data_IF_213482349158
#
_entry.id   IF_213482349158
#
_cell.length_a   1.000
_cell.length_b   1.000
_cell.length_c   1.000
_cell.angle_alpha   90.00
_cell.angle_beta   90.00
_cell.angle_gamma   90.00
#
_symmetry.space_group_name_H-M   'P 1'
#
loop_
_entity.id
_entity.type
_entity.pdbx_description
1 polymer ?
#
# COMPACT_ATOMS: atom_id res chain seq x y z
N UNK A 1 6.92 -15.39 -1.37
CA UNK A 1 6.81 -13.98 -2.46
C UNK A 1 7.50 -12.98 -1.78
N UNK A 2 6.57 -12.33 -0.89
CA UNK A 2 7.45 -11.03 0.44
C UNK A 2 8.60 -11.47 0.05
N UNK A 3 9.23 -12.35 0.88
CA UNK A 3 10.65 -12.88 1.23
C UNK A 3 11.39 -12.96 -0.25
N UNK A 4 10.81 -13.39 -1.39
CA UNK A 4 11.51 -13.07 -2.51
C UNK A 4 11.35 -11.77 -2.92
N UNK A 5 10.97 -11.27 -3.06
CA UNK A 5 10.98 -9.37 -3.38
C UNK A 5 12.10 -8.98 -2.12
N UNK A 6 11.67 -8.95 -1.29
CA UNK A 6 12.60 -8.59 0.02
C UNK A 6 14.05 -8.89 -0.45
N UNK A 7 14.78 -10.12 -0.56
CA UNK A 7 15.64 -10.59 -1.05
C UNK A 7 15.49 -9.89 -2.37
N UNK A 8 15.17 -9.87 -3.62
CA UNK A 8 15.73 -8.79 -4.73
C UNK A 8 16.06 -7.52 -4.10
N UNK A 9 14.81 -6.99 -3.52
CA UNK A 9 15.23 -5.62 -3.42
C UNK A 9 16.74 -5.43 -2.23
N UNK A 10 16.87 -6.29 -1.48
CA UNK A 10 18.35 -6.12 -0.40
C UNK A 10 19.14 -6.55 -1.45
N UNK A 11 19.17 -7.39 -2.59
CA UNK A 11 20.37 -7.93 -3.41
C UNK A 11 20.83 -6.92 -4.33
N UNK A 12 19.44 -5.62 -4.77
CA UNK A 12 19.66 -5.24 -5.74
C UNK A 12 20.75 -3.56 -5.16
N UNK A 13 20.22 -3.33 -3.67
CA UNK A 13 21.03 -2.32 -2.88
C UNK A 13 22.20 -2.84 -2.76
N UNK A 14 22.32 -4.19 -2.30
CA UNK A 14 23.65 -4.44 -1.91
C UNK A 14 24.66 -4.44 -3.30
N UNK A 15 24.11 -4.83 -4.19
CA UNK A 15 25.13 -4.84 -5.43
C UNK A 15 25.38 -3.42 -5.87
N UNK A 16 24.24 -2.34 -5.72
CA UNK A 16 24.49 -1.31 -6.15
C UNK A 16 25.55 -0.31 -5.17
N UNK A 17 25.76 -0.84 -4.03
CA UNK A 17 26.31 -0.11 -3.20
C UNK A 17 27.84 -0.33 -3.04
N UNK A 18 27.84 -1.70 -3.00
CA UNK A 18 29.09 -2.63 -2.51
C UNK A 18 30.02 -3.19 -3.70
N UNK A 19 29.26 -3.23 -5.04
CA UNK A 19 30.07 -3.92 -6.14
C UNK A 19 29.53 -2.13 -7.40
N UNK A 20 28.46 -1.80 -7.73
CA UNK A 20 28.89 -0.61 -8.45
C UNK A 20 29.56 0.53 -8.51
N UNK A 21 29.06 1.22 -7.13
CA UNK A 21 29.69 2.43 -6.22
C UNK A 21 30.48 2.59 -6.29
N UNK A 22 31.71 1.92 -5.77
CA UNK A 22 33.37 1.98 -5.94
C UNK A 22 33.90 1.65 -6.93
N UNK A 23 32.99 1.35 -8.30
CA UNK A 23 33.90 1.09 -9.33
C UNK A 23 33.40 2.53 -10.25
N UNK A 24 32.19 3.29 -9.71
CA UNK A 24 32.31 4.31 -10.83
C UNK A 24 32.62 5.47 -10.21
N UNK A 25 33.10 5.26 -8.81
CA UNK A 25 33.31 6.92 -7.72
C UNK A 25 34.29 6.51 -6.79
N UNK A 26 35.74 7.29 -7.10
CA UNK A 26 36.88 6.77 -5.91
C UNK A 26 36.69 6.10 -4.95
N UNK A 27 36.85 5.50 -4.19
CA UNK A 27 36.50 4.86 -2.75
C UNK A 27 37.35 5.96 -1.91
N UNK A 28 36.59 6.57 -0.76
CA UNK A 28 37.30 7.83 0.10
C UNK A 28 36.96 9.08 0.08
N UNK A 29 36.89 9.35 -2.05
CA UNK A 29 36.44 10.81 -2.04
C UNK A 29 35.45 11.04 -1.42
N UNK A 30 35.31 13.06 -1.23
CA UNK A 30 34.18 13.29 -0.66
C UNK A 30 32.99 13.18 -2.07
N UNK A 31 32.64 12.89 -2.71
CA UNK A 31 31.94 12.70 -4.07
C UNK A 31 31.62 11.08 -4.09
N UNK A 32 32.31 10.00 -3.35
CA UNK A 32 31.96 8.85 -2.81
C UNK A 32 31.31 8.71 -1.81
N UNK A 33 31.28 9.51 -1.02
CA UNK A 33 30.72 9.97 0.59
C UNK A 33 29.41 10.68 0.31
N UNK A 34 29.51 11.34 -0.48
CA UNK A 34 28.10 12.19 -1.14
C UNK A 34 27.14 10.95 -1.81
N UNK A 35 27.35 10.20 -2.71
CA UNK A 35 26.74 9.28 -3.44
C UNK A 35 26.32 8.53 -2.61
N UNK A 36 26.72 7.55 -1.33
CA UNK A 36 26.79 6.61 -0.41
C UNK A 36 25.93 7.35 0.56
N UNK A 37 25.86 8.17 1.08
CA UNK A 37 24.88 9.01 1.46
C UNK A 37 23.48 8.79 1.36
N UNK A 38 23.32 9.20 -0.24
CA UNK A 38 22.52 9.56 -1.07
C UNK A 38 21.85 8.41 -1.70
N UNK A 39 22.62 7.36 -1.39
CA UNK A 39 22.02 5.82 -1.90
C UNK A 39 21.36 5.29 -0.56
N UNK A 40 22.31 5.07 0.38
CA UNK A 40 21.26 4.74 1.61
C UNK A 40 20.55 5.44 1.75
N UNK A 41 20.24 6.55 2.46
CA UNK A 41 18.88 7.33 2.19
C UNK A 41 17.72 6.84 1.17
N UNK A 42 18.08 6.92 -0.03
CA UNK A 42 17.07 6.16 -0.94
C UNK A 42 16.92 4.54 -0.54
N UNK A 43 17.96 4.10 -0.03
CA UNK A 43 17.71 2.38 0.63
C UNK A 43 16.89 1.91 1.82
N UNK A 44 16.73 3.09 2.65
CA UNK A 44 16.27 2.90 4.12
C UNK A 44 14.53 3.54 3.16
N UNK A 45 13.95 4.81 2.85
CA UNK A 45 13.20 4.69 1.98
C UNK A 45 12.48 3.73 1.14
N UNK A 46 12.96 2.90 0.65
CA UNK A 46 12.85 1.82 -0.38
C UNK A 46 12.15 0.63 0.56
N UNK A 47 12.96 0.48 1.09
CA UNK A 47 12.38 -0.34 2.38
C UNK A 47 11.80 -0.53 3.32
N UNK A 48 11.52 0.70 3.92
CA UNK A 48 10.59 1.48 4.91
C UNK A 48 9.46 1.36 4.40
N UNK A 49 9.39 1.87 2.80
CA UNK A 49 7.60 2.08 2.56
C UNK A 49 7.05 1.06 2.01
N UNK A 50 8.10 -0.43 1.47
CA UNK A 50 7.89 -1.45 1.29
C UNK A 50 7.22 -2.06 2.24
N UNK A 51 8.08 -2.03 3.17
CA UNK A 51 7.53 -3.04 4.39
C UNK A 51 5.76 -2.17 5.05
N UNK A 52 5.74 -0.94 5.15
CA UNK A 52 4.59 -0.20 5.61
C UNK A 52 3.62 -1.01 4.02
N UNK A 53 3.95 -0.60 2.79
CA UNK A 53 2.96 -1.46 2.10
C UNK A 53 2.54 -2.90 2.18
N UNK A 54 3.74 -3.83 2.83
CA UNK A 54 3.11 -5.01 2.74
C UNK A 54 2.60 -4.93 4.44
N UNK A 55 2.63 -4.82 4.90
CA UNK A 55 2.33 -4.77 6.50
C UNK A 55 1.04 -4.16 7.11
N UNK A 56 0.83 -2.83 6.48
CA UNK A 56 -0.17 -1.90 6.30
C UNK A 56 -1.65 -2.75 6.17
N UNK A 57 -2.47 -2.94 6.78
CA UNK A 57 -3.75 -3.17 6.01
C UNK A 57 -4.40 -2.13 5.56
N UNK A 58 -5.01 -2.49 4.36
CA UNK A 58 -5.23 -1.69 3.41
C UNK A 58 -6.83 -0.96 4.13
N UNK A 59 -7.21 -0.94 4.76
CA UNK A 59 -8.81 -0.50 5.26
C UNK A 59 -9.60 -1.15 4.77
N UNK A 60 -9.43 -2.57 5.24
CA UNK A 60 -10.09 -3.91 5.14
C UNK A 60 -11.49 -4.12 6.14
N UNK A 61 -12.85 -4.82 5.42
CA UNK A 61 -13.27 -4.58 6.20
C UNK A 61 -13.24 -4.80 7.99
N UNK A 62 -11.87 -5.69 8.44
CA UNK A 62 -11.68 -6.44 9.49
C UNK A 62 -10.51 -5.19 10.75
N UNK A 63 -10.66 -3.64 9.71
CA UNK A 63 -9.78 -2.76 10.56
C UNK A 63 -11.15 -1.87 11.03
N UNK A 64 -9.93 -1.42 11.98
CA UNK A 64 -10.62 -0.44 13.35
C UNK A 64 -11.73 1.03 12.24
N UNK A 65 -10.57 1.34 11.40
CA UNK A 65 -11.09 2.62 10.14
C UNK A 65 -12.27 2.53 9.75
N UNK A 66 -12.58 0.90 9.18
CA UNK A 66 -14.07 0.13 8.53
C UNK A 66 -14.65 0.80 9.93
N UNK A 67 -14.54 0.06 10.71
CA UNK A 67 -15.64 -0.03 12.25
C UNK A 67 -16.23 1.12 11.98
N UNK A 68 -15.38 2.19 12.61
CA UNK A 68 -15.74 3.64 12.78
C UNK A 68 -16.63 4.26 11.78
N UNK A 69 -15.94 3.84 10.34
CA UNK A 69 -16.53 4.48 9.39
C UNK A 69 -18.50 3.74 9.19
N UNK A 70 -18.62 2.85 9.49
CA UNK A 70 -19.57 2.16 9.42
C UNK A 70 -20.64 2.71 10.94
N UNK A 71 -19.82 2.89 11.97
CA UNK A 71 -20.69 3.60 12.69
C UNK A 71 -21.13 5.00 12.68
N UNK A 72 -20.46 5.90 12.12
CA UNK A 72 -20.05 7.16 12.27
C UNK A 72 -21.57 7.01 10.53
N UNK A 73 -21.58 6.11 9.53
CA UNK A 73 -22.81 6.21 8.84
C UNK A 73 -24.01 5.82 9.06
N UNK A 74 -24.19 4.99 10.20
CA UNK A 74 -25.24 4.58 10.64
C UNK A 74 -25.77 5.30 11.99
N UNK A 75 -24.90 6.16 12.47
CA UNK A 75 -25.32 7.10 13.15
C UNK A 75 -26.21 8.26 12.49
N UNK A 76 -25.04 8.83 11.43
CA UNK A 76 -25.86 9.95 10.31
C UNK A 76 -27.16 9.19 9.56
N UNK A 77 -27.31 8.26 9.66
CA UNK A 77 -28.28 7.29 8.54
C UNK A 77 -28.19 7.21 7.48
N UNK A 78 -26.93 7.17 6.60
CA UNK A 78 -26.73 6.36 5.63
C UNK A 78 -26.76 5.56 5.32
N UNK A 79 -27.07 4.05 5.92
CA UNK A 79 -27.25 2.78 6.14
C UNK A 79 -28.78 2.57 5.49
N UNK A 80 -29.71 3.56 5.79
CA UNK A 80 -31.07 3.55 6.28
C UNK A 80 -31.90 2.65 4.68
N UNK A 81 -30.57 3.09 3.64
CA UNK A 81 -31.17 2.54 2.24
C UNK A 81 -31.14 1.49 2.30
N UNK A 82 -29.89 0.81 2.48
CA UNK A 82 -29.47 -0.53 2.30
C UNK A 82 -30.42 -1.49 2.93
N UNK A 83 -30.87 -1.08 4.27
CA UNK A 83 -31.87 -2.19 5.17
C UNK A 83 -33.14 -2.14 4.36
N UNK A 84 -33.50 -0.96 3.32
CA UNK A 84 -34.71 -0.85 2.84
C UNK A 84 -34.68 -1.50 0.80
N UNK A 85 -33.20 -2.22 0.89
CA UNK A 85 -32.79 -2.80 -0.11
C UNK A 85 -33.25 -1.96 -1.74
N UNK A 86 -33.25 -0.54 -1.33
CA UNK A 86 -33.47 -0.07 -2.35
C UNK A 86 -32.23 0.41 -2.92
N UNK A 87 -31.82 0.26 -4.40
CA UNK A 87 -30.88 0.28 -5.31
C UNK A 87 -29.79 1.80 -5.03
N UNK A 88 -28.78 2.33 -4.66
CA UNK A 88 -27.89 2.86 -4.48
C UNK A 88 -27.47 4.01 -5.36
N UNK A 89 -27.76 4.58 -5.16
CA UNK A 89 -26.92 5.99 -6.11
C UNK A 89 -25.19 5.90 -6.56
N UNK A 90 -24.86 6.43 -7.62
CA UNK A 90 -23.15 6.62 -7.41
C UNK A 90 -22.46 7.29 -6.38
N UNK A 91 -21.70 6.87 -5.61
CA UNK A 91 -21.27 7.37 -4.72
C UNK A 91 -22.23 7.07 -3.04
N UNK A 92 -22.88 6.60 -3.37
CA UNK A 92 -24.15 6.49 -2.15
C UNK A 92 -23.31 4.66 -1.22
N UNK A 93 -23.77 4.92 -0.40
CA UNK A 93 -23.56 3.36 0.51
C UNK A 93 -24.33 2.28 -0.34
N UNK A 94 -23.77 1.03 -0.84
CA UNK A 94 -24.03 0.14 -0.92
C UNK A 94 -24.14 -1.33 -0.15
N UNK A 95 -24.41 -2.14 -0.32
CA UNK A 95 -24.38 -3.71 0.02
C UNK A 95 -22.70 -4.57 -0.73
N UNK A 96 -21.89 -5.01 -0.35
CA UNK A 96 -21.35 -5.73 -1.11
C UNK A 96 -21.93 -7.14 -0.98
N UNK A 97 -21.90 -7.48 -2.29
CA UNK A 97 -22.61 -8.94 -2.65
C UNK A 97 -21.69 -10.13 -2.28
N UNK A 98 -20.82 -10.08 -2.44
CA UNK A 98 -19.52 -11.26 -1.61
C UNK A 98 -19.88 -11.19 -0.30
N UNK A 99 -19.67 -10.41 0.57
CA UNK A 99 -19.33 -10.39 2.27
C UNK A 99 -21.01 -10.27 2.79
N UNK A 100 -22.10 -9.50 2.52
CA UNK A 100 -22.89 -9.08 3.05
C UNK A 100 -22.61 -7.64 3.61
N UNK A 101 -21.74 -7.35 3.66
CA UNK A 101 -21.67 -5.92 4.60
C UNK A 101 -21.68 -5.02 3.84
N UNK A 102 -22.04 -3.85 4.76
CA UNK A 102 -22.27 -2.23 4.19
C UNK A 102 -20.58 -1.85 3.61
N UNK A 103 -20.63 -1.46 1.97
CA UNK A 103 -20.10 -0.87 1.08
C UNK A 103 -19.89 0.52 1.11
N UNK A 104 -18.92 0.89 1.95
CA UNK A 104 -18.72 2.25 1.43
C UNK A 104 -18.70 2.85 -0.24
N UNK A 105 -18.81 4.47 -0.32
CA UNK A 105 -18.49 4.51 -1.68
C UNK A 105 -16.70 4.28 -2.30
N UNK A 106 -16.62 3.87 -3.32
CA UNK A 106 -15.46 3.65 -4.21
C UNK A 106 -14.34 2.48 -3.05
N UNK A 107 -15.32 1.84 -2.12
CA UNK A 107 -14.70 0.26 -1.77
C UNK A 107 -14.99 -0.82 -3.05
N UNK A 108 -14.04 -1.63 -2.56
CA UNK A 108 -14.53 -2.90 -3.63
C UNK A 108 -13.80 -3.97 -3.12
N UNK A 109 -14.26 -5.04 -3.34
CA UNK A 109 -14.29 -6.73 -3.04
C UNK A 109 -13.24 -7.09 -3.38
N UNK A 110 -12.59 -7.04 -2.97
CA UNK A 110 -10.75 -8.17 -3.63
C UNK A 110 -10.74 -9.33 -3.91
N UNK A 111 -11.06 -9.92 -4.65
CA UNK A 111 -11.50 -11.20 -5.23
C UNK A 111 -9.93 -12.35 -4.96
N UNK A 112 -8.84 -11.53 -4.52
CA UNK A 112 -7.64 -12.46 -4.48
C UNK A 112 -7.21 -12.29 -2.64
N UNK A 113 -7.62 -11.32 -1.88
CA UNK A 113 -7.63 -11.46 -0.54
C UNK A 113 -8.91 -11.55 0.14
N UNK A 114 -9.95 -11.83 -0.60
CA UNK A 114 -11.25 -12.39 0.04
C UNK A 114 -12.00 -10.72 0.94
N UNK A 115 -10.95 -9.57 1.20
CA UNK A 115 -11.78 -8.30 1.24
C UNK A 115 -12.69 -7.77 0.89
N UNK A 116 -13.77 -6.97 1.55
CA UNK A 116 -13.98 -5.93 1.18
C UNK A 116 -12.76 -4.35 1.67
N UNK A 117 -12.64 -3.84 0.72
CA UNK A 117 -11.13 -2.78 0.97
C UNK A 117 -11.94 -1.39 0.61
N UNK A 118 -11.47 -0.97 1.75
CA UNK A 118 -11.95 1.36 1.50
C UNK A 118 -11.02 1.19 0.03
N UNK A 119 -11.61 2.43 -0.61
CA UNK A 119 -10.64 2.70 -1.78
C UNK A 119 -9.75 1.81 -2.24
N UNK A 120 -10.53 1.17 -3.19
CA UNK A 120 -9.49 -0.28 -3.26
C UNK A 120 -9.13 0.45 -4.45
N UNK A 121 -7.70 0.59 -4.92
CA UNK A 121 -7.42 0.37 -6.19
C UNK A 121 -6.96 -1.02 -6.79
N UNK A 122 -6.29 -2.03 -6.04
CA UNK A 122 -5.20 -3.20 -6.96
C UNK A 122 -5.04 -3.94 -5.81
N UNK A 123 -4.94 -4.83 -5.94
CA UNK A 123 -4.15 -6.21 -5.46
C UNK A 123 -3.03 -5.80 -6.14
N UNK A 124 -1.71 -6.09 -5.20
CA UNK A 124 -0.33 -6.05 -5.76
C UNK A 124 0.09 -6.97 -5.48
N UNK A 125 0.71 -8.27 -6.35
CA UNK A 125 1.36 -9.05 -6.15
C UNK A 125 2.79 -9.09 -5.79
N UNK A 126 3.43 -7.72 -5.65
CA UNK A 126 4.61 -7.15 -5.19
C UNK A 126 4.70 -6.97 -3.85
N UNK A 127 3.58 -6.58 -3.08
CA UNK A 127 3.62 -6.78 -1.82
C UNK A 127 2.91 -7.69 -1.51
N UNK A 128 2.51 -8.84 -2.20
CA UNK A 128 1.43 -9.01 -1.69
C UNK A 128 0.31 -9.16 -0.47
N UNK A 129 -0.12 -7.71 -1.51
CA UNK A 129 -1.42 -7.00 -0.12
C UNK A 129 -2.18 -6.57 -0.95
N UNK A 130 -3.43 -5.79 -0.97
CA UNK A 130 -4.07 -4.84 -1.55
C UNK A 130 -3.73 -3.53 -1.39
N UNK A 131 -3.89 -2.43 -2.27
CA UNK A 131 -3.53 -0.85 -2.06
C UNK A 131 -4.65 -0.86 -2.19
N UNK A 132 -5.26 -0.18 -0.91
CA UNK A 132 -6.41 0.72 -0.86
C UNK A 132 -6.17 1.86 0.12
N UNK A 133 -7.30 2.71 0.78
CA UNK A 133 -7.23 3.63 1.70
C UNK A 133 -6.02 4.09 2.49
N UNK A 134 -5.62 2.89 3.15
CA UNK A 134 -4.76 3.05 5.07
C UNK A 134 -3.74 2.58 4.30
N UNK A 135 -2.94 1.89 2.99
CA UNK A 135 -1.67 1.90 2.89
C UNK A 135 -1.25 2.63 1.57
N UNK A 136 -2.04 3.21 0.55
CA UNK A 136 -2.03 3.96 -0.73
C UNK A 136 -0.78 4.76 -0.16
N UNK A 137 -0.81 5.53 0.56
CA UNK A 137 0.59 6.53 0.64
C UNK A 137 1.92 6.06 0.66
N UNK A 138 1.80 4.61 1.52
CA UNK A 138 3.12 3.84 1.42
C UNK A 138 3.53 3.15 -0.24
N UNK A 139 2.39 2.53 -0.49
CA UNK A 139 2.48 2.38 -1.84
C UNK A 139 3.24 3.58 -2.98
N UNK A 140 2.41 4.84 -3.22
CA UNK A 140 2.86 5.88 -3.71
C UNK A 140 4.36 6.05 -3.62
N UNK A 141 4.63 6.15 -2.30
CA UNK A 141 6.66 6.69 -2.05
C UNK A 141 7.17 5.78 -2.21
N UNK A 142 6.58 4.05 -2.22
CA UNK A 142 7.64 2.72 -2.30
C UNK A 142 7.80 3.44 -4.13
N UNK A 143 7.01 3.83 -4.97
CA UNK A 143 7.24 3.57 -6.36
C UNK A 143 8.08 4.67 -6.45
N UNK A 144 8.16 6.20 -5.47
CA UNK A 144 8.57 7.21 -5.96
C UNK A 144 10.38 7.00 -5.50
N UNK A 145 10.45 6.19 -4.63
CA UNK A 145 11.74 5.99 -4.01
C UNK A 145 12.76 5.07 -5.22
N UNK A 146 11.74 3.97 -5.14
CA UNK A 146 11.96 3.00 -6.24
C UNK A 146 12.95 3.22 -7.56
N UNK A 147 11.99 4.06 -8.40
CA UNK A 147 12.06 5.03 -9.87
C UNK A 147 13.51 6.10 -9.35
N UNK A 148 13.46 6.71 -8.64
CA UNK A 148 14.55 7.20 -8.10
C UNK A 148 15.63 6.86 -8.12
N UNK A 149 15.78 5.39 -7.36
CA UNK A 149 17.03 4.51 -7.08
C UNK A 149 17.55 3.65 -7.86
N UNK A 150 17.09 3.70 -9.33
CA UNK A 150 17.34 2.69 -10.03
C UNK A 150 18.19 3.74 -11.30
#
# INVERSE_FOLDING_TARGET
LVFGASLLIGAIIKFGIFDVLPLVVTPGSFTHTMHLLWALLLSVNVLFHYAMGVTTNPGSHDSDIYEKLCEEAEGRGLLRNLQRKILPRPGEWSTCAKTGLPKPPRSHFDKVTKRLVLHMDHYCPWLFNTVGWANLRYYMFFQVYLVTST
#
